data_IF_274204456187
#
_entry.id   IF_274204456187
#
_cell.length_a   1.000
_cell.length_b   1.000
_cell.length_c   1.000
_cell.angle_alpha   90.00
_cell.angle_beta   90.00
_cell.angle_gamma   90.00
#
_symmetry.space_group_name_H-M   'P 1'
#
loop_
_entity.id
_entity.type
_entity.pdbx_description
1 polymer ?
#
# COMPACT_ATOMS: atom_id res chain seq x y z
N UNK A 1 -4.79 11.80 12.18
CA UNK A 1 -6.15 10.90 12.12
C UNK A 1 -5.61 10.30 10.29
N UNK A 2 -6.10 9.48 10.02
CA UNK A 2 -5.58 9.31 8.46
C UNK A 2 -6.97 9.67 7.75
N UNK A 3 -6.74 10.34 6.70
CA UNK A 3 -7.93 10.80 5.75
C UNK A 3 -7.89 10.13 4.42
N UNK A 4 -9.17 9.93 3.84
CA UNK A 4 -9.13 9.84 2.44
C UNK A 4 -8.99 11.38 1.50
N UNK A 5 -9.25 11.39 0.27
CA UNK A 5 -9.54 12.90 -0.49
C UNK A 5 -8.12 13.61 -0.29
N UNK A 6 -7.18 13.54 0.12
CA UNK A 6 -6.10 14.00 0.31
C UNK A 6 -5.63 14.79 -1.50
N UNK A 7 -5.55 16.36 -1.54
CA UNK A 7 -5.75 16.51 -3.08
C UNK A 7 -4.31 17.39 -2.82
N UNK A 8 -2.99 16.73 -3.90
CA UNK A 8 -1.46 17.46 -4.11
C UNK A 8 -1.54 17.84 -5.52
N UNK A 9 -1.33 19.00 -5.61
CA UNK A 9 -0.40 19.56 -7.07
C UNK A 9 0.74 20.17 -7.42
N UNK A 10 0.80 19.90 -8.63
CA UNK A 10 2.35 20.44 -8.86
C UNK A 10 1.98 21.23 -10.30
N UNK A 11 2.88 21.44 -11.15
CA UNK A 11 2.84 21.98 -12.24
C UNK A 11 2.31 21.27 -13.61
N UNK A 12 2.46 19.73 -13.36
CA UNK A 12 2.68 19.01 -14.28
C UNK A 12 1.00 18.34 -13.76
N UNK A 13 0.62 18.58 -12.48
CA UNK A 13 -0.81 17.89 -12.80
C UNK A 13 -1.64 18.05 -11.12
N UNK A 14 -2.40 16.87 -11.29
CA UNK A 14 -3.18 16.80 -9.53
C UNK A 14 -3.06 15.48 -9.29
N UNK A 15 -3.13 14.69 -7.95
CA UNK A 15 -3.14 13.65 -7.43
C UNK A 15 -4.21 13.45 -6.07
N UNK A 16 -4.86 13.37 -6.50
CA UNK A 16 -6.00 12.90 -4.79
C UNK A 16 -4.99 11.42 -4.32
N UNK A 17 -4.79 11.72 -3.45
CA UNK A 17 -4.13 10.53 -2.43
C UNK A 17 -5.18 10.24 -1.11
N UNK A 18 -5.80 8.71 -1.43
CA UNK A 18 -6.83 8.23 -0.85
C UNK A 18 -5.98 7.46 0.54
N UNK A 19 -5.14 8.24 1.55
CA UNK A 19 -4.08 7.50 2.44
C UNK A 19 -4.59 6.62 3.65
N UNK A 20 -5.97 6.76 4.00
CA UNK A 20 -6.56 5.92 4.78
C UNK A 20 -6.85 4.62 4.03
N UNK A 21 -7.64 4.57 2.86
CA UNK A 21 -7.39 3.41 2.11
C UNK A 21 -6.43 2.54 1.66
N UNK A 22 -5.59 3.23 0.86
CA UNK A 22 -3.80 3.21 0.98
C UNK A 22 -3.43 2.04 2.07
N UNK A 23 -3.88 2.70 3.49
CA UNK A 23 -2.94 2.34 4.44
C UNK A 23 -4.02 0.65 4.92
N UNK A 24 -5.21 0.87 5.03
CA UNK A 24 -5.80 -0.54 5.03
C UNK A 24 -5.95 -1.58 4.08
N UNK A 25 -5.76 -1.35 2.69
CA UNK A 25 -4.88 -1.92 1.79
C UNK A 25 -4.38 -2.93 2.09
N UNK A 26 -2.91 -1.98 2.55
CA UNK A 26 -1.89 -2.44 2.51
C UNK A 26 -1.94 -3.72 4.12
N UNK A 27 -2.91 -3.58 5.13
CA UNK A 27 -3.42 -4.35 6.28
C UNK A 27 -3.77 -5.61 5.90
N UNK A 28 -4.29 -5.32 4.94
CA UNK A 28 -5.40 -6.83 4.64
C UNK A 28 -4.23 -7.59 3.51
N UNK A 29 -3.67 -6.99 2.59
CA UNK A 29 -2.38 -8.06 2.11
C UNK A 29 -1.66 -8.70 2.75
N UNK A 30 -1.30 -7.49 3.84
CA UNK A 30 -0.19 -8.86 4.73
C UNK A 30 -1.14 -10.16 5.56
N UNK A 31 -2.20 -9.67 5.48
CA UNK A 31 -3.16 -10.59 6.16
C UNK A 31 -2.90 -12.12 5.25
N UNK A 32 -3.33 -11.28 3.71
CA UNK A 32 -3.42 -12.73 2.82
C UNK A 32 -2.49 -13.17 2.43
N UNK A 33 -1.35 -12.13 1.93
CA UNK A 33 -0.25 -12.79 1.36
C UNK A 33 1.00 -13.52 2.20
N UNK A 34 1.24 -12.88 3.50
CA UNK A 34 1.79 -13.11 4.51
C UNK A 34 1.32 -14.22 5.26
N UNK A 35 -0.31 -13.96 5.84
CA UNK A 35 -0.65 -15.01 6.57
C UNK A 35 -0.70 -14.32 8.43
N UNK A 36 -0.43 -13.10 8.36
CA UNK A 36 -0.54 -12.76 9.54
C UNK A 36 -1.91 -12.10 10.33
N UNK A 37 -1.66 -12.22 11.57
CA UNK A 37 -3.65 -12.02 11.99
C UNK A 37 -3.88 -10.08 11.18
N UNK A 38 -5.33 -9.72 11.30
CA UNK A 38 -5.27 -7.85 10.77
C UNK A 38 -4.62 -7.43 12.17
N UNK A 39 -4.77 -7.85 13.45
CA UNK A 39 -4.12 -6.57 14.76
C UNK A 39 -2.65 -6.36 14.17
N UNK A 40 -2.19 -8.08 13.89
CA UNK A 40 -0.65 -8.01 13.81
C UNK A 40 -0.45 -6.81 12.86
N UNK A 41 -1.42 -7.44 11.58
CA UNK A 41 -1.12 -6.14 10.50
C UNK A 41 -1.14 -4.66 10.60
N UNK A 42 -2.30 -4.47 11.64
CA UNK A 42 -2.43 -2.85 11.40
C UNK A 42 -1.33 -2.35 12.75
N UNK A 43 -0.46 -3.08 13.44
CA UNK A 43 0.52 -2.54 14.40
C UNK A 43 1.66 -2.04 13.55
N UNK A 44 1.95 -3.38 12.29
CA UNK A 44 2.96 -2.99 11.39
C UNK A 44 2.73 -1.55 10.36
N UNK A 45 1.74 -1.62 10.21
CA UNK A 45 1.21 -0.12 8.94
C UNK A 45 0.85 1.43 9.96
N UNK A 46 0.55 0.79 11.41
CA UNK A 46 0.41 2.11 12.48
C UNK A 46 1.59 2.61 12.66
N UNK A 47 3.05 1.95 12.84
CA UNK A 47 4.23 2.07 13.25
C UNK A 47 5.44 2.44 11.79
N UNK A 48 4.72 2.21 10.67
CA UNK A 48 5.82 2.74 9.73
C UNK A 48 5.26 4.09 8.98
N UNK A 49 6.07 4.54 7.97
CA UNK A 49 6.12 5.87 7.41
C UNK A 49 4.61 5.92 6.96
N UNK A 50 3.90 4.51 6.16
CA UNK A 50 2.46 5.05 5.31
C UNK A 50 1.59 5.72 6.21
N UNK A 51 1.66 5.71 7.76
CA UNK A 51 0.56 5.93 9.20
C UNK A 51 1.06 7.86 9.39
N UNK A 52 1.79 7.99 9.04
CA UNK A 52 2.32 9.29 8.84
C UNK A 52 1.51 10.47 7.84
N UNK A 53 1.02 11.02 8.13
CA UNK A 53 0.33 11.72 7.65
C UNK A 53 0.80 12.65 6.59
N UNK A 54 0.64 12.59 5.10
CA UNK A 54 1.63 13.55 4.19
C UNK A 54 1.25 15.00 4.06
N UNK A 55 2.41 14.96 3.86
CA UNK A 55 1.83 17.23 4.16
C UNK A 55 2.45 17.58 1.93
N UNK A 56 3.06 16.73 1.51
CA UNK A 56 3.88 17.54 0.46
C UNK A 56 3.29 16.03 -1.16
N UNK A 57 3.44 16.62 -2.02
CA UNK A 57 3.59 15.74 -3.62
C UNK A 57 4.38 14.77 -3.93
N UNK A 58 5.74 15.17 -2.83
CA UNK A 58 6.51 13.94 -3.08
C UNK A 58 6.77 13.10 -2.07
N UNK A 59 6.18 13.10 -1.08
CA UNK A 59 5.64 11.73 -0.01
C UNK A 59 4.54 10.88 -1.12
N UNK A 60 3.74 11.33 -1.43
CA UNK A 60 2.95 10.80 -3.01
C UNK A 60 3.35 10.20 -3.73
N UNK A 61 4.00 10.59 -4.53
CA UNK A 61 4.84 10.08 -5.34
C UNK A 61 6.14 9.01 -4.66
N UNK A 62 6.51 9.34 -3.96
CA UNK A 62 7.18 7.97 -2.88
C UNK A 62 6.50 7.30 -3.01
N UNK A 63 4.79 6.61 -1.90
CA UNK A 63 4.04 6.06 -1.82
C UNK A 63 3.25 5.18 -3.30
N UNK A 64 3.45 5.70 -4.27
CA UNK A 64 2.79 5.59 -5.47
C UNK A 64 3.96 5.15 -6.31
N UNK A 65 4.83 5.09 -6.52
CA UNK A 65 5.44 4.46 -6.92
C UNK A 65 6.21 2.67 -7.23
N UNK A 66 5.70 2.34 -5.86
CA UNK A 66 5.57 0.69 -6.03
C UNK A 66 4.30 0.21 -5.81
N UNK A 67 4.07 -1.28 -6.42
CA UNK A 67 2.44 -1.47 -5.72
C UNK A 67 2.10 -1.63 -4.34
N UNK A 68 1.32 -1.64 -3.77
CA UNK A 68 0.69 -1.51 -2.14
C UNK A 68 1.21 -3.34 -1.75
N UNK A 69 1.69 -4.23 -2.94
CA UNK A 69 2.35 -5.50 -2.28
C UNK A 69 4.02 -4.90 -1.88
N UNK A 70 4.64 -4.05 -2.94
CA UNK A 70 5.80 -4.08 -2.23
C UNK A 70 5.53 -3.47 -1.13
N UNK A 71 5.15 -2.92 -0.44
CA UNK A 71 4.62 -2.24 0.90
C UNK A 71 4.21 -3.43 2.05
N UNK A 72 3.79 -4.21 1.61
CA UNK A 72 3.41 -4.91 2.65
C UNK A 72 4.60 -6.37 2.80
N UNK A 73 5.35 -6.80 1.57
CA UNK A 73 6.58 -7.05 1.72
C UNK A 73 7.33 -6.06 2.43
N UNK A 74 7.85 -5.34 2.08
CA UNK A 74 8.47 -4.71 2.58
C UNK A 74 8.37 -4.28 4.30
N UNK A 75 7.66 -4.01 4.59
CA UNK A 75 7.09 -4.22 6.24
C UNK A 75 7.11 -5.10 7.05
N UNK A 76 7.20 -6.14 6.59
CA UNK A 76 7.35 -7.68 6.86
C UNK A 76 8.16 -8.02 7.15
N UNK A 77 9.22 -8.48 5.71
CA UNK A 77 10.49 -9.28 5.46
C UNK A 77 11.46 -8.44 5.67
N UNK A 78 11.01 -6.84 6.13
CA UNK A 78 12.67 -5.81 5.66
C UNK A 78 12.76 -5.51 4.23
N UNK A 79 13.63 -4.75 3.80
CA UNK A 79 14.69 -4.06 2.61
C UNK A 79 15.41 -5.40 2.19
N UNK A 80 15.29 -5.80 0.98
CA UNK A 80 15.69 -6.49 0.01
C UNK A 80 14.50 -8.28 0.05
N UNK A 81 13.79 -7.97 0.80
CA UNK A 81 13.09 -9.67 0.76
C UNK A 81 12.94 -10.16 -0.28
N UNK A 82 13.54 -9.82 -1.77
CA UNK A 82 13.89 -10.60 -2.61
C UNK A 82 14.71 -10.93 -3.14
N UNK A 83 15.83 -10.79 -2.34
CA UNK A 83 17.26 -11.63 -2.70
C UNK A 83 16.99 -12.85 -2.52
N UNK A 84 17.70 -13.76 -3.55
CA UNK A 84 17.65 -15.73 -3.31
C UNK A 84 17.44 -16.03 -2.53
N UNK A 85 18.18 -15.62 -1.20
CA UNK A 85 18.47 -16.59 -0.22
C UNK A 85 16.79 -16.41 0.91
N UNK A 86 16.00 -15.57 0.26
CA UNK A 86 14.79 -15.30 0.78
C UNK A 86 13.85 -15.84 0.48
N UNK A 87 13.58 -16.33 -1.18
CA UNK A 87 12.56 -17.25 -1.70
C UNK A 87 11.67 -16.74 -1.82
N UNK A 88 11.01 -14.69 -1.78
CA UNK A 88 10.06 -13.89 -1.82
C UNK A 88 10.52 -13.80 -3.28
N UNK A 89 9.33 -13.37 -3.78
CA UNK A 89 9.56 -12.85 -5.32
C UNK A 89 9.29 -11.01 -5.25
N UNK A 90 10.43 -10.10 -5.69
CA UNK A 90 10.00 -9.05 -5.70
C UNK A 90 8.85 -7.93 -5.65
N UNK A 91 7.90 -9.01 -6.91
CA UNK A 91 6.47 -8.47 -7.28
C UNK A 91 5.88 -9.99 -7.28
N UNK A 92 4.59 -10.00 -7.59
CA UNK A 92 3.81 -10.71 -7.58
C UNK A 92 4.05 -11.87 -8.59
N UNK A 93 4.00 -12.98 -8.50
CA UNK A 93 4.45 -13.99 -9.60
C UNK A 93 3.24 -14.11 -10.97
N UNK A 94 1.72 -13.92 -9.99
CA UNK A 94 0.74 -13.62 -11.03
C UNK A 94 -0.11 -12.49 -10.72
N UNK A 95 0.31 -12.00 -11.66
CA UNK A 95 0.11 -9.77 -11.73
C UNK A 95 -1.73 -10.28 -11.70
N UNK A 96 -2.33 -10.97 -12.51
CA UNK A 96 -4.07 -10.97 -12.67
C UNK A 96 -4.15 -11.39 -11.28
N UNK A 97 -4.14 -12.57 -10.95
CA UNK A 97 -4.17 -13.20 -9.56
C UNK A 97 -4.07 -11.85 -8.27
N UNK A 98 -3.03 -11.17 -8.37
CA UNK A 98 -2.62 -9.73 -7.84
C UNK A 98 -3.51 -8.95 -7.73
N UNK A 99 -4.02 -8.31 -9.13
CA UNK A 99 -4.66 -7.41 -9.25
C UNK A 99 -6.56 -8.01 -8.98
N UNK A 100 -6.90 -9.39 -9.09
CA UNK A 100 -8.23 -9.26 -8.97
C UNK A 100 -8.68 -9.92 -7.14
N UNK A 101 -7.07 -10.05 -6.38
CA UNK A 101 -7.05 -10.02 -4.84
C UNK A 101 -6.81 -8.61 -4.09
N UNK A 102 -6.34 -7.48 -4.89
CA UNK A 102 -6.76 -5.80 -4.95
C UNK A 102 -7.71 -5.57 -4.66
N UNK A 103 -8.66 -5.40 -5.82
CA UNK A 103 -9.71 -5.41 -5.92
C UNK A 103 -10.68 -5.90 -5.65
N UNK A 104 -10.51 -7.08 -4.94
CA UNK A 104 -11.55 -7.92 -4.15
C UNK A 104 -11.64 -7.52 -2.05
N UNK A 105 -10.19 -7.22 -2.68
CA UNK A 105 -10.36 -6.50 -0.68
C UNK A 105 -10.75 -4.84 -0.64
N UNK A 106 -10.26 -4.19 -1.69
CA UNK A 106 -10.97 -2.79 -1.68
C UNK A 106 -12.53 -2.72 -1.87
N UNK A 107 -13.10 -3.51 -2.55
CA UNK A 107 -14.32 -3.99 -2.86
C UNK A 107 -15.18 -4.31 -1.53
N UNK A 108 -14.52 -5.25 -0.70
CA UNK A 108 -14.95 -6.09 0.71
C UNK A 108 -15.53 -4.73 1.51
N UNK A 109 -13.43 -3.74 1.92
CA UNK A 109 -13.73 -3.17 2.62
C UNK A 109 -13.92 -1.72 2.86
N UNK A 110 -14.86 -1.81 1.32
CA UNK A 110 -14.90 0.07 1.19
C UNK A 110 -14.00 0.83 0.90
N UNK A 111 -13.25 0.55 0.37
CA UNK A 111 -11.98 1.08 0.18
C UNK A 111 -11.62 1.66 -0.87
N UNK A 112 -11.17 2.91 -1.26
CA UNK A 112 -11.08 4.15 -2.44
C UNK A 112 -9.61 3.57 -3.14
N UNK A 113 -9.96 4.22 -4.32
CA UNK A 113 -8.47 3.54 -5.42
C UNK A 113 -7.35 4.59 -4.47
N UNK A 114 -6.00 4.52 -3.91
CA UNK A 114 -4.85 4.90 -3.42
C UNK A 114 -4.73 6.22 -3.96
N UNK A 115 -4.39 6.11 -5.64
CA UNK A 115 -3.82 7.23 -6.26
C UNK A 115 -4.78 7.57 -6.79
N UNK A 116 -5.40 8.59 -7.34
CA UNK A 116 -6.11 9.16 -8.53
C UNK A 116 -5.48 9.85 -9.28
N UNK A 117 -5.19 10.07 -10.54
CA UNK A 117 -4.42 10.93 -11.04
C UNK A 117 -5.44 11.62 -12.40
N UNK A 118 -5.41 12.98 -12.44
CA UNK A 118 -6.02 13.91 -13.20
C UNK A 118 -5.12 14.44 -14.26
#
# INVERSE_FOLDING_TARGET
MLRDGLVFKDEDGQVIFNQYSFCELVKHLLVELVGISYEEASKIVERSPLAVPVDNAMDVAIFSHDLPYYWAMFFYYGNGYWWADKGIPAQPEDMDAYFALEKQIMEKHNLKEPFEWE
#
